data_IF_513668803813
#
_entry.id   IF_513668803813
#
_cell.length_a   1.000
_cell.length_b   1.000
_cell.length_c   1.000
_cell.angle_alpha   90.00
_cell.angle_beta   90.00
_cell.angle_gamma   90.00
#
_symmetry.space_group_name_H-M   'P 1'
#
loop_
_entity.id
_entity.type
_entity.pdbx_description
1 polymer ?
#
# COMPACT_ATOMS: atom_id res chain seq x y z
N UNK A 1 -4.93 -4.57 -29.37
CA UNK A 1 -3.51 -4.26 -30.08
C UNK A 1 -4.25 -3.15 -31.65
N UNK A 2 -5.35 -4.32 -32.03
CA UNK A 2 -6.13 -3.28 -32.98
C UNK A 2 -6.48 -1.87 -32.86
N UNK A 3 -6.86 -1.34 -32.40
CA UNK A 3 -6.46 0.07 -31.88
C UNK A 3 -5.34 0.86 -31.47
N UNK A 4 -4.14 0.57 -31.27
CA UNK A 4 -2.97 1.18 -30.95
C UNK A 4 -2.32 1.24 -32.72
N UNK A 5 -2.94 -0.33 -33.57
CA UNK A 5 -2.75 -0.08 -34.90
C UNK A 5 -3.00 1.41 -35.31
N UNK A 6 -4.06 1.79 -35.05
CA UNK A 6 -4.90 3.30 -35.60
C UNK A 6 -3.73 4.48 -35.92
N UNK A 7 -3.29 4.77 -34.60
CA UNK A 7 -2.10 5.50 -33.89
C UNK A 7 -0.67 4.99 -34.56
N UNK A 8 -0.38 4.33 -34.73
CA UNK A 8 1.17 3.97 -35.65
C UNK A 8 1.82 2.69 -34.55
N UNK A 9 1.05 2.39 -33.46
CA UNK A 9 2.16 1.99 -32.33
C UNK A 9 1.45 0.02 -32.71
N UNK A 10 2.48 -0.70 -33.15
CA UNK A 10 2.29 -1.79 -33.58
C UNK A 10 3.59 -2.84 -33.15
N UNK A 11 3.57 -4.15 -33.32
CA UNK A 11 4.46 -4.74 -33.75
C UNK A 11 5.55 -4.60 -34.86
N UNK A 12 7.01 -4.40 -34.34
CA UNK A 12 7.91 -3.85 -35.86
C UNK A 12 7.35 -2.94 -36.06
N UNK A 13 6.40 -2.17 -36.07
CA UNK A 13 6.51 -0.64 -36.51
C UNK A 13 7.36 0.21 -35.86
N UNK A 14 8.07 1.29 -36.45
CA UNK A 14 8.88 2.15 -36.14
C UNK A 14 7.79 3.60 -35.85
N UNK A 15 7.16 3.97 -34.56
CA UNK A 15 6.22 5.06 -34.08
C UNK A 15 7.34 6.21 -34.36
N UNK A 16 6.26 7.21 -35.31
CA UNK A 16 6.67 8.62 -35.25
C UNK A 16 5.25 9.48 -35.33
N UNK A 17 5.31 10.32 -34.26
CA UNK A 17 4.29 11.24 -34.18
C UNK A 17 4.35 12.06 -34.95
N UNK A 18 4.81 12.92 -35.85
CA UNK A 18 5.40 13.66 -36.68
C UNK A 18 4.54 12.97 -38.71
N UNK A 19 4.63 11.79 -38.56
CA UNK A 19 3.81 10.83 -39.54
C UNK A 19 2.25 11.12 -39.24
N UNK A 20 1.77 11.38 -38.35
CA UNK A 20 0.17 11.19 -37.98
C UNK A 20 -0.49 12.58 -37.87
N UNK A 21 -1.67 12.45 -38.51
CA UNK A 21 -2.59 13.30 -38.90
C UNK A 21 -2.89 13.94 -37.39
N UNK A 22 -2.76 15.55 -37.65
CA UNK A 22 -2.46 16.33 -36.42
C UNK A 22 -3.38 16.36 -35.79
N UNK A 23 -4.46 16.01 -35.67
CA UNK A 23 -5.96 15.18 -34.91
C UNK A 23 -5.92 14.15 -34.09
N UNK A 24 -5.03 13.06 -34.47
CA UNK A 24 -4.33 11.99 -33.71
C UNK A 24 -3.24 12.65 -32.90
N UNK A 25 -2.51 13.31 -33.59
CA UNK A 25 -1.06 13.76 -32.15
C UNK A 25 -1.79 14.59 -31.16
N UNK A 26 -2.56 15.34 -31.59
CA UNK A 26 -3.04 16.04 -30.68
C UNK A 26 -3.85 15.39 -29.70
N UNK A 27 -4.83 14.84 -29.84
CA UNK A 27 -5.31 13.62 -29.03
C UNK A 27 -4.23 12.58 -28.08
N UNK A 28 -2.89 12.10 -28.55
CA UNK A 28 -1.99 11.74 -27.90
C UNK A 28 -1.32 12.27 -27.09
N UNK A 29 -0.71 13.98 -27.32
CA UNK A 29 -0.69 14.58 -26.79
C UNK A 29 -1.69 14.61 -25.14
N UNK A 30 -3.00 15.06 -25.44
CA UNK A 30 -3.55 15.18 -24.38
C UNK A 30 -3.97 13.74 -23.74
N UNK A 31 -4.14 12.64 -24.31
CA UNK A 31 -3.94 11.44 -23.49
C UNK A 31 -2.95 11.24 -22.62
N UNK A 32 -2.05 11.58 -22.23
CA UNK A 32 -0.88 11.72 -21.19
C UNK A 32 -1.30 12.31 -20.22
N UNK A 33 -1.57 13.44 -20.01
CA UNK A 33 -2.08 14.32 -19.25
C UNK A 33 -3.94 14.02 -18.54
N UNK A 34 -4.80 13.57 -19.32
CA UNK A 34 -6.01 12.84 -19.52
C UNK A 34 -5.28 11.06 -18.34
N UNK A 35 -4.58 10.43 -18.94
CA UNK A 35 -4.35 9.59 -18.39
C UNK A 35 -3.98 9.67 -17.37
N UNK A 36 -2.97 10.07 -16.63
CA UNK A 36 -2.44 10.28 -15.84
C UNK A 36 -3.24 11.20 -14.48
N UNK A 37 -4.45 12.33 -14.99
CA UNK A 37 -5.70 12.39 -14.28
C UNK A 37 -6.73 11.08 -13.86
N UNK A 38 -6.67 10.48 -14.42
CA UNK A 38 -7.85 9.00 -14.98
C UNK A 38 -7.09 8.72 -13.71
N UNK A 39 -5.77 8.00 -13.39
CA UNK A 39 -5.10 7.32 -12.70
C UNK A 39 -5.04 8.00 -11.10
N UNK A 40 -5.01 8.92 -11.26
CA UNK A 40 -5.14 9.64 -10.29
C UNK A 40 -6.50 9.68 -9.53
N UNK A 41 -7.74 10.49 -10.04
CA UNK A 41 -8.83 10.12 -9.51
C UNK A 41 -9.32 8.74 -9.47
N UNK A 42 -8.86 7.07 -9.74
CA UNK A 42 -9.16 6.29 -9.85
C UNK A 42 -8.85 5.80 -8.40
N UNK A 43 -10.00 5.21 -7.62
CA UNK A 43 -9.93 4.39 -6.31
C UNK A 43 -9.55 3.14 -6.80
N UNK A 44 -8.33 2.46 -6.22
CA UNK A 44 -7.24 1.38 -6.35
C UNK A 44 -7.92 0.80 -5.20
N UNK A 45 -8.26 0.83 -3.79
CA UNK A 45 -8.62 0.33 -3.15
C UNK A 45 -10.23 0.67 -2.72
N UNK A 46 -11.06 -0.44 -2.01
CA UNK A 46 -12.40 0.01 -1.06
C UNK A 46 -12.28 0.86 -0.11
N UNK A 47 -13.71 1.09 0.19
CA UNK A 47 -13.25 2.28 1.30
C UNK A 47 -13.03 2.30 2.42
N UNK A 48 -12.63 2.81 2.99
CA UNK A 48 -12.06 1.37 4.66
C UNK A 48 -12.70 1.47 5.49
N UNK A 49 -12.40 0.05 6.27
CA UNK A 49 -13.19 -0.70 7.65
C UNK A 49 -12.24 -0.39 8.40
N UNK A 50 -12.80 -0.16 9.45
CA UNK A 50 -11.61 0.14 10.88
C UNK A 50 -10.64 1.28 10.71
N UNK A 51 -10.79 1.86 9.41
CA UNK A 51 -9.27 2.78 8.86
C UNK A 51 -8.71 2.19 8.07
N UNK A 52 -8.52 0.49 8.11
CA UNK A 52 -7.59 0.05 6.77
C UNK A 52 -8.68 -0.30 5.74
N UNK A 53 -8.28 -0.20 4.29
CA UNK A 53 -8.79 -0.81 3.13
C UNK A 53 -8.10 -1.86 2.27
N UNK A 54 -8.82 -2.22 1.86
CA UNK A 54 -8.50 -3.74 1.52
C UNK A 54 -7.97 -3.34 -0.33
N UNK A 55 -6.98 -3.53 -1.20
CA UNK A 55 -7.37 -3.23 -2.70
C UNK A 55 -8.31 -4.32 -3.01
N UNK A 56 -8.86 -4.43 -3.87
CA UNK A 56 -9.48 -4.98 -5.17
C UNK A 56 -8.57 -5.83 -5.78
N UNK A 57 -7.66 -7.28 -4.68
CA UNK A 57 -6.59 -7.81 -5.24
C UNK A 57 -7.04 -8.89 -6.21
N UNK A 58 -8.27 -9.19 -6.16
CA UNK A 58 -8.92 -10.35 -7.17
C UNK A 58 -8.18 -10.79 -8.64
N UNK A 59 -7.67 -9.26 -8.93
CA UNK A 59 -7.21 -9.31 -10.14
C UNK A 59 -5.80 -9.20 -10.53
N UNK A 60 -5.25 -8.73 -9.21
CA UNK A 60 -3.89 -8.24 -9.64
C UNK A 60 -2.90 -9.29 -10.21
N UNK A 61 -1.69 -9.01 -11.14
CA UNK A 61 -1.21 -9.90 -11.44
C UNK A 61 -1.78 -10.58 -12.47
N UNK A 62 -3.33 -10.69 -12.62
CA UNK A 62 -3.74 -11.21 -13.98
C UNK A 62 -4.97 -10.73 -14.54
N UNK A 63 -4.28 -9.23 -15.25
CA UNK A 63 -5.50 -8.05 -16.14
C UNK A 63 -6.17 -8.46 -17.32
N UNK A 64 -5.81 -9.85 -17.54
CA UNK A 64 -6.40 -9.94 -19.49
C UNK A 64 -6.48 -8.73 -19.80
N UNK A 65 -7.68 -8.28 -20.46
CA UNK A 65 -7.73 -7.23 -21.05
C UNK A 65 -8.13 -6.03 -20.54
N UNK A 66 -8.04 -5.47 -19.28
CA UNK A 66 -8.56 -4.66 -17.92
C UNK A 66 -7.20 -4.08 -18.33
N UNK A 67 -6.73 -2.85 -19.62
CA UNK A 67 -5.29 -2.33 -19.21
C UNK A 67 -5.82 -1.06 -18.26
N UNK A 68 -6.89 -0.76 -17.88
CA UNK A 68 -6.91 0.28 -17.22
C UNK A 68 -6.32 0.11 -15.77
N UNK A 69 -6.94 -0.94 -15.69
CA UNK A 69 -7.00 -1.73 -13.81
C UNK A 69 -5.32 -2.20 -14.09
N UNK A 70 -4.55 -2.96 -14.91
CA UNK A 70 -3.18 -2.59 -14.88
C UNK A 70 -2.36 -1.70 -14.97
N UNK A 71 -2.60 -0.67 -15.23
CA UNK A 71 -2.21 0.84 -15.07
C UNK A 71 -2.72 1.80 -13.87
N UNK A 72 -3.80 1.29 -13.44
CA UNK A 72 -3.80 1.94 -11.75
C UNK A 72 -3.53 1.15 -10.67
N UNK A 73 -3.07 -0.03 -10.89
CA UNK A 73 -2.09 -1.04 -9.80
C UNK A 73 -0.74 -0.23 -10.26
N UNK A 74 -0.15 -0.36 -11.18
CA UNK A 74 1.13 0.06 -12.01
C UNK A 74 1.07 1.64 -11.06
N UNK A 75 0.60 2.59 -11.35
CA UNK A 75 0.54 3.69 -10.91
C UNK A 75 0.70 4.04 -9.25
N UNK A 76 -0.28 3.22 -8.81
CA UNK A 76 -0.57 3.67 -7.14
C UNK A 76 0.66 2.32 -5.97
N UNK A 77 1.06 1.31 -6.79
CA UNK A 77 1.75 0.16 -6.37
C UNK A 77 2.74 -0.32 -6.89
N UNK A 78 3.15 -0.07 -8.06
CA UNK A 78 4.33 -0.82 -8.79
C UNK A 78 3.77 -2.04 -8.66
N UNK A 79 4.04 -2.90 -9.96
CA UNK A 79 4.04 -4.55 -10.29
C UNK A 79 3.12 -4.82 -9.16
N UNK A 80 1.57 -5.05 -8.84
CA UNK A 80 1.07 -6.02 -8.01
C UNK A 80 1.14 -7.67 -8.07
N UNK A 81 1.71 -8.17 -7.05
CA UNK A 81 1.46 -9.67 -7.11
C UNK A 81 0.06 -9.99 -6.78
N UNK A 82 0.12 -11.40 -7.12
CA UNK A 82 -1.22 -12.15 -7.48
C UNK A 82 -1.56 -12.05 -5.65
N UNK A 83 -2.47 -12.80 -5.42
CA UNK A 83 -3.47 -12.44 -4.06
C UNK A 83 -3.06 -13.41 -3.51
N UNK A 84 -2.49 -14.70 -3.95
CA UNK A 84 -2.62 -15.63 -3.31
C UNK A 84 -0.60 -15.68 -2.53
N UNK A 85 -0.29 -14.66 -3.58
CA UNK A 85 1.49 -14.55 -2.75
C UNK A 85 1.74 -13.37 -2.10
N UNK A 86 0.74 -12.35 -1.89
CA UNK A 86 1.05 -11.38 -1.04
C UNK A 86 0.02 -10.55 -1.25
N UNK A 87 -0.64 -10.01 -0.07
CA UNK A 87 -1.94 -9.06 0.40
C UNK A 87 -1.56 -8.04 0.90
N UNK A 88 -2.23 -6.76 0.55
CA UNK A 88 -2.01 -5.95 1.12
C UNK A 88 -2.52 -5.04 2.08
N UNK A 89 -3.11 -4.41 3.07
CA UNK A 89 -3.73 -3.52 3.66
C UNK A 89 -3.21 -2.17 4.27
N UNK A 90 -3.94 -1.29 3.72
CA UNK A 90 -2.98 -0.11 3.79
C UNK A 90 -3.86 1.19 4.83
N UNK A 91 -3.86 1.91 5.72
CA UNK A 91 -4.43 2.83 6.65
C UNK A 91 -4.05 4.10 6.30
N UNK A 92 -4.12 4.80 5.56
CA UNK A 92 -4.58 6.75 5.91
C UNK A 92 -5.03 7.29 7.54
N UNK A 93 -5.97 6.52 7.90
CA UNK A 93 -6.71 7.25 8.76
C UNK A 93 -6.24 6.46 10.70
N UNK A 94 -6.64 7.33 11.58
CA UNK A 94 -6.96 6.57 12.60
C UNK A 94 -7.86 5.71 13.30
N UNK A 95 -8.21 5.49 14.32
CA UNK A 95 -9.78 5.15 15.23
C UNK A 95 -11.01 5.92 14.97
N UNK A 96 -10.38 7.14 14.54
CA UNK A 96 -11.34 8.31 14.73
C UNK A 96 -11.76 8.84 13.17
N UNK A 97 -11.01 7.92 12.29
CA UNK A 97 -11.21 8.93 10.86
C UNK A 97 -10.52 10.14 10.49
N UNK A 98 -9.21 10.21 11.48
CA UNK A 98 -8.41 11.06 10.96
C UNK A 98 -7.34 11.20 10.32
N UNK A 99 -6.66 11.84 9.18
CA UNK A 99 -5.48 11.76 8.77
C UNK A 99 -4.30 11.46 8.87
N UNK A 100 -3.27 10.21 9.10
CA UNK A 100 -2.29 9.94 9.95
C UNK A 100 -1.19 10.95 9.74
N UNK A 101 -0.51 11.48 10.52
CA UNK A 101 0.51 12.32 10.70
C UNK A 101 1.49 12.15 11.56
N UNK A 102 2.99 12.01 11.22
CA UNK A 102 3.88 12.08 11.98
C UNK A 102 4.13 13.07 12.81
N UNK A 103 3.60 14.05 13.45
CA UNK A 103 3.41 14.80 14.77
C UNK A 103 2.74 14.59 15.64
N UNK A 104 1.17 12.80 15.35
CA UNK A 104 1.03 12.72 16.56
C UNK A 104 1.72 10.81 16.64
N UNK A 105 1.19 10.78 17.96
CA UNK A 105 1.81 9.78 18.04
C UNK A 105 0.60 8.47 18.19
N UNK A 106 0.76 7.26 17.67
CA UNK A 106 0.36 6.08 17.31
C UNK A 106 0.72 4.59 18.06
N UNK A 107 -0.28 3.98 18.55
CA UNK A 107 -0.42 2.56 18.86
C UNK A 107 -1.27 1.82 17.81
N UNK A 108 -0.68 0.57 17.47
CA UNK A 108 -1.28 -0.33 17.25
C UNK A 108 -1.06 -2.03 17.98
N UNK A 109 -2.72 -2.18 18.21
CA UNK A 109 -1.93 -3.74 19.39
C UNK A 109 -2.87 -4.78 18.56
N UNK A 110 -1.36 -5.68 17.93
CA UNK A 110 -2.32 -6.99 17.37
C UNK A 110 -2.38 -7.67 18.79
N UNK A 111 -3.32 -8.71 19.19
CA UNK A 111 -3.72 -9.08 20.42
C UNK A 111 -3.45 -10.72 20.22
N UNK A 112 -2.97 -11.67 21.43
CA UNK A 112 -1.91 -12.76 20.73
C UNK A 112 -3.17 -14.20 19.68
N UNK A 113 -4.29 -13.93 20.19
CA UNK A 113 -5.36 -14.45 18.77
C UNK A 113 -5.48 -13.79 17.82
N UNK A 114 -5.02 -12.34 17.64
CA UNK A 114 -4.87 -11.94 16.48
C UNK A 114 -4.43 -11.15 16.03
N UNK A 115 -2.90 -12.10 15.95
CA UNK A 115 -1.60 -11.78 15.01
C UNK A 115 -2.01 -12.00 13.51
N UNK A 116 -1.33 -11.14 12.90
CA UNK A 116 -1.50 -11.43 11.08
C UNK A 116 -0.93 -12.62 10.85
N UNK A 117 -2.27 -13.57 10.30
CA UNK A 117 -2.30 -14.05 9.61
C UNK A 117 -1.51 -14.42 8.18
N UNK A 118 -0.26 -15.51 8.55
CA UNK A 118 0.12 -15.40 7.09
C UNK A 118 1.26 -16.82 7.03
N UNK A 119 1.15 -17.66 6.25
CA UNK A 119 2.19 -18.70 6.14
C UNK A 119 3.70 -18.54 5.97
N UNK A 120 3.79 -17.61 4.98
CA UNK A 120 5.31 -16.98 5.39
C UNK A 120 5.81 -16.25 5.73
N UNK A 121 5.29 -14.85 6.47
CA UNK A 121 5.63 -13.97 7.21
C UNK A 121 4.54 -12.58 7.09
N UNK A 122 4.55 -11.71 8.01
CA UNK A 122 3.36 -10.06 7.83
C UNK A 122 5.02 -9.45 7.62
N UNK A 123 4.51 -8.58 7.24
CA UNK A 123 5.68 -6.99 7.75
C UNK A 123 4.67 -5.74 7.84
N UNK A 124 4.45 -5.10 8.64
CA UNK A 124 4.13 -3.76 8.76
C UNK A 124 4.70 -2.58 8.78
N UNK A 125 4.70 -1.76 7.77
CA UNK A 125 5.85 -0.77 6.99
C UNK A 125 5.26 0.75 7.34
N UNK A 126 5.42 1.76 7.43
CA UNK A 126 5.33 3.24 7.50
C UNK A 126 6.01 3.89 6.28
N UNK A 127 5.00 4.68 5.40
CA UNK A 127 5.46 5.56 4.24
C UNK A 127 4.89 7.27 4.80
N UNK A 128 5.94 7.85 4.32
CA UNK A 128 5.69 9.04 3.88
C UNK A 128 4.50 9.22 2.69
N UNK A 129 3.31 9.61 3.31
CA UNK A 129 2.06 10.04 1.94
C UNK A 129 1.99 10.83 1.14
N UNK A 130 3.37 11.70 1.07
CA UNK A 130 3.47 12.56 -0.38
C UNK A 130 4.07 12.09 -1.20
N UNK A 131 5.03 11.34 -0.94
CA UNK A 131 6.28 10.77 -1.96
C UNK A 131 6.42 9.04 -1.67
N UNK A 132 5.55 8.28 -1.38
CA UNK A 132 5.26 6.97 -1.24
C UNK A 132 6.66 6.13 -0.80
N UNK A 133 7.79 7.19 -0.19
CA UNK A 133 8.84 6.25 0.20
C UNK A 133 8.42 5.88 1.46
N UNK A 134 9.73 5.23 2.12
CA UNK A 134 9.99 4.77 2.91
C UNK A 134 10.68 5.86 3.77
N UNK A 135 10.17 6.02 5.42
CA UNK A 135 10.82 7.39 6.44
C UNK A 135 12.08 7.09 6.57
N UNK A 136 12.77 7.34 6.38
CA UNK A 136 14.16 7.71 6.46
C UNK A 136 14.43 7.68 7.85
N UNK A 137 15.11 6.95 8.83
CA UNK A 137 15.72 7.01 10.61
C UNK A 137 16.84 6.40 10.54
N UNK A 138 17.54 6.85 11.55
CA UNK A 138 18.58 6.76 12.18
C UNK A 138 18.91 4.97 12.60
N UNK A 139 17.76 4.31 12.74
CA UNK A 139 18.03 2.91 12.93
C UNK A 139 17.62 2.43 12.12
N UNK A 140 17.30 2.72 10.73
CA UNK A 140 17.32 2.14 9.66
C UNK A 140 15.75 0.75 9.50
N UNK A 141 15.24 1.38 10.47
CA UNK A 141 14.04 0.81 10.97
C UNK A 141 12.54 0.91 10.20
N UNK A 142 12.56 0.60 8.84
CA UNK A 142 11.48 0.36 8.22
C UNK A 142 10.61 -0.57 8.06
N UNK A 143 10.61 -1.61 8.78
CA UNK A 143 9.39 -2.38 9.48
C UNK A 143 9.36 -3.02 10.58
N UNK A 144 8.49 -3.41 10.93
CA UNK A 144 8.41 -4.92 12.03
C UNK A 144 7.61 -5.54 11.48
N UNK A 145 8.38 -7.02 11.62
CA UNK A 145 7.16 -8.35 10.98
C UNK A 145 7.94 -8.96 12.25
N UNK A 146 7.50 -10.48 11.86
CA UNK A 146 7.45 -11.51 12.93
C UNK A 146 8.34 -12.60 13.18
N UNK A 147 9.24 -12.02 11.42
CA UNK A 147 10.94 -12.76 11.30
C UNK A 147 11.80 -11.66 12.00
N UNK A 148 11.26 -10.72 12.62
CA UNK A 148 12.54 -10.01 13.47
C UNK A 148 13.13 -10.74 14.82
N UNK A 149 14.71 -11.06 15.04
CA UNK A 149 15.04 -11.37 16.23
C UNK A 149 14.51 -11.15 17.54
N UNK A 150 14.38 -10.06 17.07
CA UNK A 150 14.36 -8.45 18.33
C UNK A 150 12.67 -8.58 18.57
N UNK A 151 11.90 -8.95 18.04
CA UNK A 151 10.39 -9.20 17.75
C UNK A 151 10.13 -9.03 19.31
N UNK A 152 9.04 -7.73 19.91
CA UNK A 152 9.17 -7.82 21.27
C UNK A 152 7.30 -8.40 21.29
N UNK A 153 7.03 -9.08 22.32
CA UNK A 153 5.83 -9.42 22.75
C UNK A 153 5.47 -9.44 23.98
N UNK A 154 4.01 -8.81 24.90
CA UNK A 154 3.74 -8.75 25.92
C UNK A 154 3.80 -10.02 26.56
N UNK A 155 3.60 -9.76 27.90
CA UNK A 155 3.72 -11.42 28.75
C UNK A 155 2.12 -11.95 28.24
N UNK A 156 1.17 -11.60 27.98
CA UNK A 156 -0.52 -12.35 27.01
C UNK A 156 0.13 -12.76 25.77
N UNK A 157 1.25 -12.36 25.13
CA UNK A 157 1.25 -12.38 23.76
C UNK A 157 1.23 -11.65 22.32
N UNK A 158 0.48 -10.55 22.89
CA UNK A 158 0.73 -9.59 22.04
C UNK A 158 1.72 -8.76 21.94
N UNK A 159 1.40 -8.29 20.69
CA UNK A 159 2.67 -7.27 19.35
C UNK A 159 1.64 -5.99 19.14
N UNK A 160 2.45 -4.77 19.80
CA UNK A 160 2.09 -3.59 20.12
C UNK A 160 3.47 -2.92 19.30
N UNK A 161 2.67 -2.06 18.57
CA UNK A 161 3.67 -1.07 17.68
C UNK A 161 3.29 0.25 17.87
N UNK A 162 4.40 1.18 17.96
CA UNK A 162 4.20 2.49 18.30
C UNK A 162 4.99 3.02 16.64
N UNK A 163 3.96 4.05 16.59
CA UNK A 163 4.52 5.19 15.43
C UNK A 163 4.78 6.40 16.31
N UNK A 164 5.67 6.74 16.17
CA UNK A 164 6.45 7.92 16.75
C UNK A 164 7.75 8.62 16.41
N UNK A 165 7.82 9.78 16.56
CA UNK A 165 9.43 10.29 16.64
C UNK A 165 10.40 9.71 17.24
N UNK A 166 10.17 9.97 18.41
CA UNK A 166 10.93 9.57 19.45
C UNK A 166 10.89 8.16 19.86
N UNK A 167 12.17 7.55 20.54
CA UNK A 167 12.24 5.96 20.95
C UNK A 167 10.88 5.95 22.07
N UNK A 168 10.07 5.27 22.33
CA UNK A 168 9.32 4.99 23.37
C UNK A 168 10.06 4.27 24.47
N UNK A 169 9.80 4.75 25.97
CA UNK A 169 10.59 4.41 27.20
C UNK A 169 9.82 2.82 27.31
N UNK A 170 8.89 2.65 27.11
CA UNK A 170 8.64 0.96 27.51
C UNK A 170 9.11 -0.22 26.88
N UNK A 171 9.58 -0.95 27.09
CA UNK A 171 9.89 -1.71 26.55
C UNK A 171 9.51 -2.83 26.03
N UNK A 172 8.24 -3.30 26.26
CA UNK A 172 7.41 -3.96 25.17
C UNK A 172 6.94 -3.69 24.22
N UNK A 173 7.39 -2.86 23.56
CA UNK A 173 7.14 -1.96 22.32
C UNK A 173 7.63 -2.44 21.13
N UNK A 174 7.06 -2.40 20.52
CA UNK A 174 8.09 -2.57 18.49
C UNK A 174 7.92 -0.91 18.42
N UNK A 175 9.02 -0.50 17.96
CA UNK A 175 8.78 1.09 17.21
C UNK A 175 9.27 1.38 15.74
N UNK A 176 8.31 1.53 15.07
CA UNK A 176 8.64 2.50 13.90
C UNK A 176 8.40 3.97 14.15
N UNK A 177 10.10 4.50 13.87
CA UNK A 177 10.25 5.76 13.72
C UNK A 177 9.25 6.48 12.36
N UNK A 178 9.05 7.71 12.73
CA UNK A 178 8.44 8.88 11.33
C UNK A 178 8.65 9.83 12.01
N UNK A 179 8.80 10.62 10.73
CA UNK A 179 8.88 12.01 10.02
C UNK A 179 7.50 12.86 10.65
N UNK A 180 7.74 14.51 10.96
CA UNK A 180 6.90 15.31 10.97
C UNK A 180 6.44 15.85 9.66
N UNK A 181 4.75 14.77 9.24
CA UNK A 181 4.29 14.71 7.99
C UNK A 181 2.72 13.95 7.68
N UNK A 182 2.40 14.06 7.07
CA UNK A 182 1.63 12.99 6.35
C UNK A 182 1.82 11.59 6.18
N UNK A 183 1.85 10.47 6.99
CA UNK A 183 1.96 9.28 6.49
C UNK A 183 1.08 7.89 6.62
N UNK A 184 1.34 7.07 6.12
CA UNK A 184 0.32 6.06 5.49
C UNK A 184 0.94 4.49 6.24
N UNK A 185 0.07 3.69 6.69
CA UNK A 185 0.54 2.68 7.03
C UNK A 185 0.19 1.19 6.51
N UNK A 186 1.16 0.48 5.77
CA UNK A 186 0.64 -0.97 5.35
C UNK A 186 1.19 -2.16 5.64
N UNK A 187 -0.21 -3.35 6.10
CA UNK A 187 0.22 -4.16 6.47
C UNK A 187 0.50 -5.12 5.43
N UNK A 188 1.48 -6.06 5.34
CA UNK A 188 1.57 -7.30 4.54
C UNK A 188 1.23 -8.78 4.70
N UNK A 189 0.81 -9.19 3.96
CA UNK A 189 0.60 -11.01 4.05
C UNK A 189 1.85 -11.38 3.20
N UNK A 190 2.89 -12.43 2.64
CA UNK A 190 3.15 -12.93 2.06
C UNK A 190 2.92 -14.39 2.81
N UNK A 191 2.43 -14.93 1.68
CA UNK A 191 1.56 -16.12 1.78
C UNK A 191 0.46 -16.27 2.78
N UNK A 192 -0.98 -15.09 2.32
CA UNK A 192 -1.63 -15.10 3.42
C UNK A 192 -2.03 -16.23 3.58
N UNK A 193 -2.71 -16.39 5.00
CA UNK A 193 -3.73 -17.76 4.99
C UNK A 193 -5.01 -17.09 4.74
N UNK A 194 -5.96 -18.45 4.79
CA UNK A 194 -7.21 -18.25 3.95
C UNK A 194 -8.20 -17.54 4.39
N UNK A 195 -8.37 -17.35 5.71
CA UNK A 195 -8.90 -16.01 5.99
C UNK A 195 -8.82 -14.66 5.74
N UNK A 196 -7.37 -13.81 5.39
CA UNK A 196 -6.84 -12.86 4.51
C UNK A 196 -7.63 -12.96 3.47
N UNK A 197 -7.44 -13.97 2.75
CA UNK A 197 -7.54 -13.97 1.21
C UNK A 197 -9.20 -14.22 0.86
N UNK A 198 -10.05 -14.76 1.87
CA UNK A 198 -11.55 -14.26 1.95
C UNK A 198 -11.85 -13.04 2.66
N UNK A 199 -11.03 -11.99 3.12
CA UNK A 199 -11.06 -10.71 3.38
C UNK A 199 -11.72 -10.79 4.81
N UNK A 200 -11.76 -12.02 5.92
CA UNK A 200 -11.91 -12.33 7.12
C UNK A 200 -11.45 -11.34 8.40
N UNK A 201 -10.25 -11.24 8.05
CA UNK A 201 -9.07 -11.22 9.03
C UNK A 201 -9.62 -9.03 8.87
N UNK A 202 -9.33 -8.87 9.66
CA UNK A 202 -9.34 -7.55 10.44
C UNK A 202 -8.31 -7.03 11.17
N UNK A 203 -7.57 -5.72 10.77
CA UNK A 203 -6.22 -5.31 11.39
C UNK A 203 -7.09 -4.42 12.74
N UNK A 204 -6.21 -4.36 13.54
CA UNK A 204 -6.30 -3.79 15.01
C UNK A 204 -6.82 -2.00 14.62
N UNK A 205 -7.33 -0.98 14.87
CA UNK A 205 -7.48 0.07 14.32
C UNK A 205 -6.31 0.74 15.25
N UNK A 206 -6.08 1.85 14.37
CA UNK A 206 -4.37 2.96 14.70
C UNK A 206 -5.16 3.70 15.43
N UNK A 207 -4.58 3.77 16.60
CA UNK A 207 -4.68 4.95 18.24
C UNK A 207 -4.11 5.84 18.30
N UNK A 208 -4.55 6.84 18.27
CA UNK A 208 -3.84 7.90 18.65
C UNK A 208 -3.59 8.11 19.78
N UNK A 209 -2.07 8.34 20.46
CA UNK A 209 -2.28 8.31 22.04
C UNK A 209 -2.14 9.97 22.40
N UNK A 210 -2.46 10.02 23.45
CA UNK A 210 -2.47 11.42 23.82
C UNK A 210 -1.20 12.65 23.87
#
# INVERSE_FOLDING_TARGET
>A
MAQLDQVGIGPGAEFSARNLPAGIRRGLERAIEDGHRILADSPLAAPPVTGWSTPRQETYGVYGHDYLRRAMVEFHGFLGNRAEETIYLSALTDAAGAPLAGSNRYEIVFPASGLPPANAFWALNVYDARTVDLIPNAQRRYAVTDRMSDLKRRADGSVVVRLQQTQPVAGDVNWLPVNDGPLFVTLRFFEPAPEVLAGDYSPPAIRRLP
#
